data_IF_041697202047
#
_entry.id   IF_041697202047
#
_cell.length_a   1.000
_cell.length_b   1.000
_cell.length_c   1.000
_cell.angle_alpha   90.00
_cell.angle_beta   90.00
_cell.angle_gamma   90.00
#
_symmetry.space_group_name_H-M   'P 1'
#
loop_
_entity.id
_entity.type
_entity.pdbx_description
1 polymer ?
#
# COMPACT_ATOMS: atom_id res chain seq x y z
N UNK A 1 -33.84 -16.72 24.40
CA UNK A 1 -32.70 -16.25 24.30
C UNK A 1 -31.87 -15.16 24.02
N UNK A 2 -30.77 -14.57 24.48
CA UNK A 2 -30.12 -13.06 24.82
C UNK A 2 -30.00 -12.60 23.50
N UNK A 3 -29.70 -11.78 23.24
CA UNK A 3 -29.55 -10.75 22.00
C UNK A 3 -28.13 -10.86 21.24
N UNK A 4 -26.91 -11.56 22.29
CA UNK A 4 -26.15 -12.04 22.17
C UNK A 4 -25.60 -13.36 21.68
N UNK A 5 -26.53 -14.81 22.06
CA UNK A 5 -26.68 -15.25 21.56
C UNK A 5 -27.16 -15.48 20.29
N UNK A 6 -28.57 -14.83 20.07
CA UNK A 6 -28.64 -14.97 18.92
C UNK A 6 -27.43 -14.09 17.70
N UNK A 7 -26.98 -13.43 17.85
CA UNK A 7 -25.80 -13.06 17.10
C UNK A 7 -25.04 -13.71 16.77
N UNK A 8 -24.53 -14.72 17.92
CA UNK A 8 -23.16 -15.27 17.64
C UNK A 8 -23.78 -16.86 16.59
N UNK A 9 -25.36 -17.19 16.81
CA UNK A 9 -25.88 -18.15 15.88
C UNK A 9 -26.07 -17.80 15.06
N UNK A 10 -26.32 -16.28 14.78
CA UNK A 10 -26.77 -15.77 13.40
C UNK A 10 -25.08 -15.89 12.65
N UNK A 11 -23.78 -15.25 13.30
CA UNK A 11 -22.84 -15.05 12.65
C UNK A 11 -22.18 -16.55 11.95
N UNK A 12 -22.51 -17.82 13.24
CA UNK A 12 -22.00 -19.21 12.40
C UNK A 12 -22.81 -19.55 11.91
N UNK A 13 -23.78 -19.33 11.26
CA UNK A 13 -25.01 -19.86 10.34
C UNK A 13 -24.06 -18.63 8.75
N UNK A 14 -23.97 -17.92 9.18
CA UNK A 14 -23.44 -16.74 7.99
C UNK A 14 -22.15 -17.50 7.55
N UNK A 15 -20.69 -17.74 8.26
CA UNK A 15 -19.83 -18.46 8.31
C UNK A 15 -19.86 -20.00 7.53
N UNK A 16 -21.05 -20.20 7.83
CA UNK A 16 -21.30 -21.79 7.79
C UNK A 16 -21.69 -21.79 6.03
N UNK A 17 -23.00 -21.05 5.38
CA UNK A 17 -22.98 -20.73 4.70
C UNK A 17 -21.97 -19.93 3.54
N UNK A 18 -21.07 -19.57 3.94
CA UNK A 18 -20.02 -18.82 3.41
C UNK A 18 -19.44 -20.18 2.87
N UNK A 19 -18.73 -20.31 3.70
CA UNK A 19 -17.92 -22.45 3.53
C UNK A 19 -18.43 -23.09 2.62
N UNK A 20 -19.27 -23.42 2.52
CA UNK A 20 -20.30 -24.16 2.16
C UNK A 20 -20.58 -23.49 0.41
N UNK A 21 -20.43 -22.58 0.42
CA UNK A 21 -20.77 -21.62 -1.19
C UNK A 21 -19.58 -21.39 -1.68
N UNK A 22 -18.30 -21.69 -1.13
CA UNK A 22 -17.06 -21.43 -1.40
C UNK A 22 -16.45 -22.33 -2.28
N UNK A 23 -17.11 -22.29 -3.33
CA UNK A 23 -16.61 -22.67 -4.96
C UNK A 23 -15.37 -22.06 -5.40
N UNK A 24 -14.33 -21.77 -4.39
CA UNK A 24 -12.75 -21.16 -5.29
C UNK A 24 -12.25 -22.33 -5.66
N UNK A 25 -11.62 -22.44 -6.53
CA UNK A 25 -9.92 -22.97 -6.89
C UNK A 25 -8.88 -22.09 -7.30
N UNK A 26 -8.09 -22.49 -6.86
CA UNK A 26 -6.35 -21.42 -6.75
C UNK A 26 -6.29 -19.75 -6.34
N UNK A 27 -6.55 -20.28 -4.81
CA UNK A 27 -6.90 -19.37 -4.26
C UNK A 27 -5.32 -18.50 -3.87
N UNK A 28 -5.40 -16.93 -3.50
CA UNK A 28 -4.59 -16.51 -2.74
C UNK A 28 -4.51 -16.04 -1.65
N UNK A 29 -3.53 -16.42 -0.23
CA UNK A 29 -3.96 -16.16 1.18
C UNK A 29 -2.95 -14.66 1.61
N UNK A 30 -4.19 -13.92 2.15
CA UNK A 30 -3.74 -12.83 2.52
C UNK A 30 -3.27 -12.54 4.19
N UNK A 31 -2.93 -11.96 4.35
CA UNK A 31 -2.89 -11.94 6.01
C UNK A 31 -2.50 -10.30 6.57
N UNK A 32 -3.12 -9.95 7.40
CA UNK A 32 -2.11 -8.52 8.17
C UNK A 32 -2.27 -8.62 9.32
N UNK A 33 -1.23 -8.05 10.63
CA UNK A 33 -0.89 -8.09 11.98
C UNK A 33 -1.41 -6.63 11.59
N UNK A 34 -2.73 -6.42 13.41
CA UNK A 34 -3.00 -5.11 13.60
C UNK A 34 -3.71 -5.27 15.12
N UNK A 35 -2.87 -4.02 15.79
CA UNK A 35 -3.30 -4.13 17.37
C UNK A 35 -4.34 -2.80 16.90
N UNK A 36 -5.28 -3.34 17.55
CA UNK A 36 -7.10 -3.09 17.94
C UNK A 36 -7.21 -3.09 19.44
N UNK A 37 -8.09 -2.28 19.39
CA UNK A 37 -8.82 -2.47 21.04
C UNK A 37 -9.54 -3.63 21.19
N UNK A 38 -9.75 -4.53 22.05
CA UNK A 38 -10.18 -5.33 22.47
C UNK A 38 -11.70 -4.95 23.16
N UNK A 39 -12.55 -5.87 22.16
CA UNK A 39 -14.45 -5.54 22.45
C UNK A 39 -14.64 -6.41 23.83
N UNK A 40 -13.72 -7.23 24.32
CA UNK A 40 -14.10 -8.04 25.47
C UNK A 40 -13.33 -7.75 26.75
N UNK A 41 -12.36 -6.98 26.74
CA UNK A 41 -11.59 -6.75 27.79
C UNK A 41 -10.71 -5.44 27.43
N UNK A 42 -10.66 -4.39 28.65
CA UNK A 42 -9.62 -3.25 28.85
C UNK A 42 -8.26 -3.22 28.24
N UNK A 43 -7.95 -2.75 26.41
CA UNK A 43 -6.63 -2.69 26.15
C UNK A 43 -6.69 -3.17 24.54
N UNK A 44 -5.47 -2.97 23.97
CA UNK A 44 -5.48 -3.19 22.61
C UNK A 44 -5.15 -4.84 23.30
N UNK A 45 -5.45 -5.57 21.44
CA UNK A 45 -5.20 -6.85 21.31
C UNK A 45 -4.38 -7.06 20.05
N UNK A 46 -3.88 -7.66 19.38
CA UNK A 46 -2.79 -8.10 18.55
C UNK A 46 -4.20 -9.13 17.20
N UNK A 47 -4.64 -8.56 16.22
CA UNK A 47 -5.59 -9.64 15.89
C UNK A 47 -4.79 -9.46 13.89
N UNK A 48 -4.74 -10.86 13.65
CA UNK A 48 -4.28 -11.40 12.26
C UNK A 48 -5.55 -11.43 11.50
N UNK A 49 -5.59 -10.51 10.59
CA UNK A 49 -6.74 -10.36 9.38
C UNK A 49 -6.34 -11.58 8.44
N UNK A 50 -7.33 -12.56 8.15
CA UNK A 50 -6.85 -13.56 7.16
C UNK A 50 -8.45 -12.88 6.06
N UNK A 51 -7.77 -13.15 4.81
CA UNK A 51 -8.28 -12.83 3.59
C UNK A 51 -8.06 -13.91 2.30
N UNK A 52 -9.17 -14.34 1.59
CA UNK A 52 -8.69 -15.06 0.17
C UNK A 52 -9.13 -14.44 -0.61
N UNK A 53 -8.42 -14.20 -1.83
CA UNK A 53 -9.01 -13.92 -3.45
C UNK A 53 -8.78 -15.03 -4.35
N UNK A 54 -9.81 -14.66 -5.19
CA UNK A 54 -9.83 -16.17 -6.17
C UNK A 54 -10.90 -15.48 -7.29
N UNK A 55 -9.97 -15.65 -8.49
CA UNK A 55 -11.40 -15.07 -9.58
C UNK A 55 -12.33 -14.08 -9.49
N UNK A 56 -11.43 -12.68 -8.86
CA UNK A 56 -12.19 -11.69 -9.01
C UNK A 56 -12.77 -11.43 -7.22
N UNK A 57 -13.51 -12.51 -6.78
CA UNK A 57 -14.03 -12.59 -5.27
C UNK A 57 -12.71 -11.81 -4.27
N UNK A 58 -13.36 -11.87 -3.41
CA UNK A 58 -12.58 -11.55 -1.92
C UNK A 58 -13.35 -12.16 -0.86
N UNK A 59 -12.72 -12.99 -0.14
CA UNK A 59 -13.92 -13.61 1.09
C UNK A 59 -12.73 -13.41 2.21
N UNK A 60 -13.47 -12.80 3.24
CA UNK A 60 -12.93 -12.67 4.71
C UNK A 60 -12.94 -13.71 5.31
N UNK A 61 -11.48 -14.68 6.08
CA UNK A 61 -12.05 -15.76 6.83
C UNK A 61 -12.08 -15.17 8.34
N UNK A 62 -11.23 -14.70 8.68
CA UNK A 62 -11.55 -14.23 10.02
C UNK A 62 -10.21 -13.26 10.60
N UNK A 63 -10.30 -12.60 11.80
CA UNK A 63 -9.43 -11.91 12.48
C UNK A 63 -8.93 -12.10 13.81
N UNK A 64 -8.60 -13.48 14.05
CA UNK A 64 -8.29 -14.36 15.72
C UNK A 64 -7.40 -13.12 16.15
N UNK A 65 -7.32 -13.21 17.53
CA UNK A 65 -6.36 -13.08 18.56
C UNK A 65 -4.63 -13.71 18.36
N UNK A 66 -4.10 -12.99 18.40
CA UNK A 66 -2.95 -13.70 18.34
C UNK A 66 -2.06 -13.37 19.87
N UNK A 67 -1.13 -14.06 20.43
CA UNK A 67 -0.61 -14.31 21.41
C UNK A 67 0.60 -13.49 20.93
N UNK A 68 1.32 -13.45 20.31
CA UNK A 68 2.27 -12.82 19.41
C UNK A 68 2.39 -12.32 17.55
N UNK A 69 3.14 -11.35 17.51
CA UNK A 69 3.58 -11.22 16.27
C UNK A 69 4.79 -11.97 15.72
N UNK A 70 4.82 -13.24 16.17
CA UNK A 70 5.97 -13.69 15.46
C UNK A 70 5.66 -14.69 14.45
N UNK A 71 6.47 -15.27 13.37
CA UNK A 71 6.15 -15.68 12.27
C UNK A 71 5.69 -17.23 12.51
N UNK A 72 6.22 -18.02 13.64
CA UNK A 72 5.29 -19.32 14.25
C UNK A 72 4.03 -19.33 14.61
N UNK A 73 3.35 -18.02 15.10
CA UNK A 73 2.41 -18.19 15.63
C UNK A 73 1.67 -17.59 14.49
N UNK A 74 1.48 -16.51 14.04
CA UNK A 74 1.18 -15.87 12.93
C UNK A 74 1.11 -17.92 11.85
N UNK A 75 2.11 -18.17 11.99
CA UNK A 75 2.00 -19.44 10.55
C UNK A 75 0.88 -20.29 11.39
N UNK A 76 1.27 -20.79 12.60
CA UNK A 76 -0.34 -22.05 13.27
C UNK A 76 -1.29 -21.72 13.14
N UNK A 77 -1.51 -20.40 13.45
CA UNK A 77 -3.33 -20.00 13.36
C UNK A 77 -3.62 -19.65 11.98
N UNK A 78 -3.13 -18.75 10.84
CA UNK A 78 -3.36 -19.42 9.58
C UNK A 78 -3.31 -20.95 9.19
N UNK A 79 -2.38 -21.45 8.99
CA UNK A 79 -3.08 -23.25 8.79
C UNK A 79 -4.31 -23.38 9.55
N UNK A 80 -4.54 -23.37 10.95
CA UNK A 80 -5.56 -23.52 11.64
C UNK A 80 -7.37 -22.90 11.04
N UNK A 81 -7.16 -21.87 10.38
CA UNK A 81 -8.16 -21.26 9.98
C UNK A 81 -8.17 -21.94 8.65
N UNK A 82 -7.53 -21.98 7.67
CA UNK A 82 -7.08 -22.41 6.47
C UNK A 82 -7.47 -24.27 6.49
N UNK A 83 -7.63 -24.67 7.77
CA UNK A 83 -8.10 -26.07 8.07
C UNK A 83 -9.44 -25.86 8.18
N UNK A 84 -9.80 -24.95 8.67
CA UNK A 84 -11.33 -24.90 9.44
C UNK A 84 -12.23 -24.23 8.37
N UNK A 85 -11.84 -23.54 7.48
CA UNK A 85 -12.32 -23.46 5.99
C UNK A 85 -12.08 -24.34 5.13
N UNK A 86 -11.62 -25.78 4.95
CA UNK A 86 -11.46 -26.37 4.07
C UNK A 86 -11.11 -25.89 2.59
N UNK A 87 -9.82 -24.59 2.74
CA UNK A 87 -8.99 -24.02 1.63
C UNK A 87 -7.38 -24.60 1.56
N UNK A 88 -7.42 -25.52 2.16
CA UNK A 88 -6.01 -25.98 2.38
C UNK A 88 -5.20 -26.06 1.14
N UNK A 89 -5.60 -26.76 0.06
CA UNK A 89 -5.87 -27.74 -0.83
C UNK A 89 -5.48 -26.32 -2.28
N UNK A 90 -6.11 -25.87 -2.14
CA UNK A 90 -6.73 -24.41 -2.96
C UNK A 90 -6.44 -23.62 -2.68
N UNK A 91 -5.42 -22.86 -1.32
CA UNK A 91 -4.81 -21.69 -1.78
C UNK A 91 -3.45 -22.04 -2.61
N UNK A 92 -2.80 -21.50 -3.38
CA UNK A 92 -1.49 -22.17 -4.23
C UNK A 92 -1.01 -20.39 -4.35
N UNK A 93 -1.05 -19.14 -3.26
CA UNK A 93 -0.41 -18.44 -3.55
C UNK A 93 -0.27 -17.40 -2.27
N UNK A 94 0.43 -17.04 -1.67
CA UNK A 94 0.89 -16.19 -0.50
C UNK A 94 0.79 -14.58 -0.60
N UNK A 95 -0.18 -13.90 -0.13
CA UNK A 95 0.15 -12.45 -0.14
C UNK A 95 0.46 -11.82 0.96
N UNK A 96 1.15 -11.05 1.69
CA UNK A 96 1.98 -10.48 2.87
C UNK A 96 3.18 -9.22 2.40
N UNK A 97 2.98 -8.89 3.88
CA UNK A 97 3.87 -7.61 3.77
C UNK A 97 5.72 -8.06 3.63
N UNK A 98 6.36 -7.72 3.46
CA UNK A 98 8.11 -8.28 3.28
C UNK A 98 8.80 -7.90 4.59
N UNK A 99 8.23 -7.96 5.73
CA UNK A 99 8.42 -8.18 7.21
C UNK A 99 9.31 -9.01 7.37
N UNK A 100 10.21 -8.87 8.08
CA UNK A 100 11.29 -10.43 8.49
C UNK A 100 10.20 -11.10 8.97
N UNK A 101 9.42 -11.06 9.61
CA UNK A 101 8.32 -11.67 10.26
C UNK A 101 8.03 -12.71 9.21
N UNK A 102 7.26 -12.58 8.16
CA UNK A 102 6.95 -12.99 6.85
C UNK A 102 8.24 -13.40 6.55
N UNK A 103 9.10 -12.70 5.81
CA UNK A 103 9.91 -13.60 4.78
C UNK A 103 11.28 -14.17 5.08
N UNK A 104 11.28 -14.61 7.01
CA UNK A 104 12.50 -14.83 7.59
C UNK A 104 12.48 -16.44 7.00
N UNK A 105 13.77 -16.52 6.30
CA UNK A 105 14.43 -17.93 6.07
C UNK A 105 13.93 -18.89 6.91
N UNK A 106 13.98 -18.84 7.95
CA UNK A 106 14.35 -20.15 9.06
C UNK A 106 12.60 -20.36 9.74
N UNK A 107 11.89 -18.80 10.28
CA UNK A 107 11.13 -18.91 10.90
C UNK A 107 10.20 -17.66 10.52
N UNK A 108 9.96 -17.50 9.39
CA UNK A 108 8.86 -15.99 8.80
C UNK A 108 8.07 -17.48 8.34
N UNK A 109 7.01 -16.42 8.33
CA UNK A 109 5.18 -17.53 8.36
C UNK A 109 5.36 -17.79 7.19
N UNK A 110 6.07 -17.39 5.89
CA UNK A 110 5.38 -18.28 4.35
C UNK A 110 6.62 -19.49 4.45
N UNK A 111 7.63 -19.66 5.01
CA UNK A 111 8.29 -20.89 4.93
C UNK A 111 7.53 -22.02 5.92
N UNK A 112 7.26 -21.60 7.33
CA UNK A 112 6.57 -22.34 8.30
C UNK A 112 5.13 -22.81 7.44
N UNK A 113 4.34 -21.82 7.26
CA UNK A 113 3.13 -22.71 6.52
C UNK A 113 3.15 -23.37 5.35
N UNK A 114 4.31 -23.46 3.98
CA UNK A 114 4.81 -24.62 3.50
C UNK A 114 5.16 -25.44 4.00
N UNK A 115 6.13 -25.41 4.62
CA UNK A 115 6.39 -26.73 5.91
C UNK A 115 5.18 -27.15 6.62
N UNK A 116 4.12 -26.66 7.16
CA UNK A 116 2.79 -27.56 7.80
C UNK A 116 2.26 -28.06 6.70
N UNK A 117 1.87 -27.45 5.37
CA UNK A 117 1.72 -27.80 4.69
C UNK A 117 2.34 -29.32 3.41
N UNK A 118 3.07 -28.64 3.74
CA UNK A 118 4.26 -30.01 2.66
C UNK A 118 4.47 -30.11 1.60
N UNK A 119 4.14 -28.40 0.87
CA UNK A 119 4.28 -28.36 -0.16
C UNK A 119 4.44 -26.68 -0.55
N UNK A 120 5.39 -26.47 -1.51
CA UNK A 120 5.77 -25.35 -2.40
C UNK A 120 4.18 -24.48 -2.11
N UNK A 121 4.36 -22.83 -2.16
CA UNK A 121 3.25 -21.94 -2.50
C UNK A 121 4.12 -20.40 -3.41
N UNK A 122 3.09 -20.13 -4.24
CA UNK A 122 3.75 -18.68 -4.96
C UNK A 122 3.68 -17.88 -3.75
N UNK A 123 5.24 -16.87 -3.97
CA UNK A 123 4.78 -15.71 -3.14
C UNK A 123 4.83 -14.36 -3.56
N UNK A 124 3.17 -13.70 -3.30
CA UNK A 124 3.31 -12.67 -4.33
C UNK A 124 3.40 -11.42 -3.07
N UNK A 125 4.48 -10.51 -2.30
CA UNK A 125 4.91 -9.68 -1.38
C UNK A 125 3.67 -8.74 -1.80
N UNK A 126 3.07 -7.58 -1.04
CA UNK A 126 1.87 -6.71 -1.41
C UNK A 126 2.39 -5.80 -1.68
N UNK A 127 1.89 -5.23 -3.06
CA UNK A 127 2.60 -4.19 -3.59
C UNK A 127 2.18 -2.88 -3.15
N UNK A 128 1.46 -2.58 -2.32
CA UNK A 128 1.40 -1.47 -1.75
C UNK A 128 2.26 -1.63 -0.44
N UNK A 129 2.77 -2.48 0.12
CA UNK A 129 3.69 -2.35 1.12
C UNK A 129 5.01 -1.71 0.66
N UNK A 130 5.36 -2.76 -0.82
CA UNK A 130 6.47 -2.23 -1.34
C UNK A 130 6.85 -0.75 -1.33
N UNK A 131 5.47 -0.47 -2.49
CA UNK A 131 5.73 1.46 -2.56
C UNK A 131 5.74 2.21 -1.21
N UNK A 132 5.27 1.40 -0.47
CA UNK A 132 5.11 1.96 1.22
C UNK A 132 6.58 2.23 1.21
N UNK A 133 7.91 1.38 1.22
CA UNK A 133 9.03 1.44 1.45
C UNK A 133 9.52 2.08 0.85
N UNK A 134 9.42 2.36 -0.64
CA UNK A 134 9.80 3.76 -1.54
C UNK A 134 9.63 4.64 -1.22
N UNK A 135 7.99 5.02 -1.03
CA UNK A 135 7.92 6.54 -0.67
C UNK A 135 8.55 6.40 0.89
N UNK A 136 8.85 5.89 1.67
CA UNK A 136 9.70 5.87 2.49
C UNK A 136 11.07 6.61 2.73
N UNK A 137 11.97 5.83 1.54
CA UNK A 137 12.83 5.74 1.06
C UNK A 137 13.73 7.30 0.73
N UNK A 138 12.35 7.94 -0.06
CA UNK A 138 12.30 9.21 -0.70
C UNK A 138 12.09 10.17 1.03
N UNK A 139 10.99 9.40 1.47
CA UNK A 139 11.00 10.62 3.03
C UNK A 139 12.28 10.79 3.68
N UNK A 140 12.74 9.93 3.67
CA UNK A 140 14.38 9.93 4.42
C UNK A 140 15.72 10.32 4.17
N UNK A 141 15.52 10.90 2.69
CA UNK A 141 16.24 11.63 1.89
C UNK A 141 16.45 12.91 2.37
N UNK A 142 15.25 13.33 3.04
CA UNK A 142 15.37 14.82 3.74
C UNK A 142 15.29 14.58 5.02
N UNK A 143 14.77 13.17 5.79
CA UNK A 143 14.88 13.37 7.03
C UNK A 143 15.36 12.15 7.72
N UNK A 144 16.90 12.33 7.64
CA UNK A 144 17.54 10.94 8.10
C UNK A 144 16.90 10.92 9.35
N UNK A 145 16.94 9.18 9.54
CA UNK A 145 16.17 8.69 11.10
C UNK A 145 15.49 9.27 11.97
N UNK A 146 14.56 9.91 12.06
CA UNK A 146 13.90 10.23 13.43
C UNK A 146 13.84 8.31 13.73
N UNK A 147 15.02 7.90 14.47
CA UNK A 147 14.77 6.60 14.90
C UNK A 147 13.91 6.21 15.91
N UNK A 148 12.84 7.10 15.87
CA UNK A 148 11.56 6.87 16.91
C UNK A 148 10.38 6.90 15.99
N UNK A 149 8.87 6.29 16.71
CA UNK A 149 7.49 6.41 15.76
C UNK A 149 7.20 7.58 15.26
N UNK A 150 7.76 8.60 16.04
CA UNK A 150 7.21 10.00 15.70
C UNK A 150 7.89 10.74 14.78
N UNK A 151 7.52 11.48 13.56
CA UNK A 151 8.25 12.75 13.11
C UNK A 151 7.65 13.67 13.18
N UNK A 152 8.81 14.28 13.68
CA UNK A 152 8.85 15.84 14.44
C UNK A 152 8.25 17.02 13.64
N UNK A 153 8.15 16.43 12.26
CA UNK A 153 7.21 17.79 11.79
C UNK A 153 6.00 17.78 11.39
N UNK A 154 6.08 16.27 11.70
CA UNK A 154 4.18 16.10 11.48
C UNK A 154 3.85 16.12 12.66
N UNK A 155 4.10 15.89 13.78
CA UNK A 155 3.81 16.15 15.25
C UNK A 155 3.63 17.79 15.60
N UNK A 156 4.36 18.44 14.73
CA UNK A 156 4.02 19.95 15.03
C UNK A 156 2.87 20.35 13.98
N UNK A 157 3.08 20.03 13.24
CA UNK A 157 1.83 20.35 12.27
C UNK A 157 0.19 19.61 12.50
N UNK A 158 -0.01 18.46 13.22
CA UNK A 158 -1.02 18.26 13.92
C UNK A 158 -1.18 18.86 15.04
N UNK A 159 -0.38 19.27 16.03
CA UNK A 159 -0.66 20.37 17.21
C UNK A 159 -0.73 21.45 16.54
N UNK A 160 -0.55 22.00 15.73
CA UNK A 160 -0.91 22.94 14.94
C UNK A 160 -2.47 22.95 14.19
N UNK A 161 -2.91 22.11 13.83
CA UNK A 161 -3.83 21.74 13.23
C UNK A 161 -5.26 23.21 13.65
N UNK A 162 -5.37 22.99 14.78
CA UNK A 162 -6.45 24.05 15.21
C UNK A 162 -6.22 25.10 14.84
N UNK A 163 -5.42 25.95 14.68
CA UNK A 163 -4.99 26.68 14.24
C UNK A 163 -5.04 27.47 12.95
N UNK A 164 -4.82 26.78 12.12
CA UNK A 164 -4.67 26.63 10.76
C UNK A 164 -6.26 27.18 10.03
N UNK A 165 -6.72 28.19 9.30
CA UNK A 165 -7.60 28.12 8.54
C UNK A 165 -7.54 27.60 7.24
N UNK A 166 -8.33 26.29 7.25
CA UNK A 166 -8.68 25.49 5.96
C UNK A 166 -8.86 26.09 4.55
N UNK A 167 -9.76 27.48 4.64
CA UNK A 167 -9.84 27.96 3.67
C UNK A 167 -8.85 28.82 2.78
N UNK A 168 -7.90 28.98 3.75
CA UNK A 168 -6.39 29.55 2.82
C UNK A 168 -5.32 28.83 2.40
N UNK A 169 -5.52 27.54 1.67
CA UNK A 169 -4.65 26.49 1.55
C UNK A 169 -4.13 27.32 0.53
N UNK A 170 -3.25 26.71 -0.33
CA UNK A 170 -2.29 26.93 -1.62
C UNK A 170 -2.00 25.76 -2.20
N UNK A 171 -2.48 26.10 -3.39
CA UNK A 171 -2.40 25.04 -4.24
C UNK A 171 -0.69 24.04 -4.57
N UNK A 172 -0.41 23.25 -4.62
CA UNK A 172 0.77 22.64 -5.08
C UNK A 172 1.61 23.57 -5.99
N UNK A 173 0.65 22.99 -7.40
CA UNK A 173 1.29 23.70 -8.74
C UNK A 173 1.42 25.16 -8.74
N UNK A 174 1.10 25.87 -7.91
CA UNK A 174 1.18 27.54 -7.61
C UNK A 174 2.69 27.70 -7.37
N UNK A 175 3.64 26.63 -6.65
CA UNK A 175 5.03 27.12 -6.81
C UNK A 175 5.42 26.50 -7.50
N UNK A 176 6.73 27.74 -7.95
CA UNK A 176 7.32 27.58 -9.35
C UNK A 176 8.28 26.64 -9.41
N UNK A 177 8.66 25.77 -8.42
CA UNK A 177 9.63 24.95 -8.12
C UNK A 177 8.85 23.25 -9.00
N UNK A 178 7.32 23.32 -8.15
CA UNK A 178 6.76 22.56 -8.14
C UNK A 178 5.54 22.21 -10.12
N UNK A 179 5.99 24.01 -10.55
CA UNK A 179 5.14 23.79 -11.40
C UNK A 179 6.16 23.36 -12.85
N UNK A 180 7.56 23.60 -12.57
CA UNK A 180 8.59 23.48 -13.48
C UNK A 180 8.84 21.80 -13.65
N UNK A 181 7.90 20.99 -12.94
CA UNK A 181 8.52 19.52 -12.74
C UNK A 181 7.29 18.79 -13.15
N UNK A 182 6.36 18.92 -13.06
CA UNK A 182 5.02 18.68 -12.90
C UNK A 182 3.97 19.17 -14.23
N UNK A 183 4.02 20.71 -14.49
CA UNK A 183 3.56 21.37 -15.27
C UNK A 183 2.99 20.76 -16.52
N UNK A 184 3.99 20.32 -17.26
CA UNK A 184 3.36 19.46 -18.48
C UNK A 184 3.07 18.23 -18.50
N UNK A 185 2.97 17.18 -17.36
CA UNK A 185 2.15 15.98 -16.95
C UNK A 185 0.74 16.02 -16.41
N UNK A 186 0.41 17.79 -15.72
CA UNK A 186 -0.33 17.79 -15.15
C UNK A 186 -1.86 17.13 -15.18
N UNK A 187 -1.96 17.58 -16.58
CA UNK A 187 -3.26 16.85 -17.13
C UNK A 187 -3.53 15.48 -17.44
N UNK A 188 -2.73 14.93 -17.51
CA UNK A 188 -2.59 13.36 -17.75
C UNK A 188 -3.17 12.93 -16.17
N UNK A 189 -2.03 13.45 -14.89
CA UNK A 189 -2.35 13.27 -13.73
C UNK A 189 -3.89 13.48 -13.38
N UNK A 190 -4.15 14.69 -13.56
CA UNK A 190 -5.86 14.84 -13.48
C UNK A 190 -6.56 13.92 -13.89
N UNK A 191 -6.42 13.52 -15.34
CA UNK A 191 -7.27 12.39 -15.88
C UNK A 191 -7.17 11.36 -14.92
N UNK A 192 -6.02 10.67 -14.53
CA UNK A 192 -5.84 9.43 -14.10
C UNK A 192 -6.13 9.27 -12.70
N UNK A 193 -6.66 10.91 -12.05
CA UNK A 193 -6.87 11.15 -11.01
C UNK A 193 -8.39 11.10 -10.70
N UNK A 194 -9.22 11.94 -11.67
CA UNK A 194 -10.75 11.46 -12.03
C UNK A 194 -11.10 10.17 -12.30
N UNK A 195 -10.28 9.42 -13.06
CA UNK A 195 -10.55 7.54 -13.41
C UNK A 195 -10.60 7.30 -11.62
N UNK A 196 -9.92 7.24 -11.03
CA UNK A 196 -9.98 5.91 -9.77
C UNK A 196 -10.62 7.00 -9.30
N UNK A 197 -11.33 8.19 -8.91
CA UNK A 197 -12.26 8.92 -7.70
C UNK A 197 -13.35 8.40 -8.47
N UNK A 198 -13.86 7.35 -10.06
CA UNK A 198 -14.92 7.57 -9.72
C UNK A 198 -15.32 5.53 -9.14
N UNK A 199 -13.89 5.19 -8.73
CA UNK A 199 -14.17 3.79 -8.51
C UNK A 199 -14.43 3.81 -6.63
N UNK A 200 -15.08 3.19 -6.28
CA UNK A 200 -14.71 3.00 -4.78
C UNK A 200 -13.75 2.89 -4.02
N UNK A 201 -13.24 3.14 -2.84
CA UNK A 201 -12.06 2.94 -2.64
C UNK A 201 -12.25 2.77 -1.63
N UNK A 202 -11.66 1.11 -1.23
CA UNK A 202 -11.38 0.50 0.11
C UNK A 202 -11.48 1.02 1.35
N UNK A 203 -10.31 2.18 1.32
CA UNK A 203 -10.00 3.00 2.91
C UNK A 203 -10.42 4.38 2.67
N UNK A 204 -10.54 4.96 3.67
CA UNK A 204 -10.86 6.65 3.56
C UNK A 204 -9.68 7.52 3.67
N UNK A 205 -8.51 6.52 3.96
CA UNK A 205 -7.13 6.96 3.64
C UNK A 205 -6.54 7.27 2.05
N UNK A 206 -7.28 6.21 1.16
CA UNK A 206 -7.29 5.79 -0.08
C UNK A 206 -7.44 7.55 -0.83
N UNK A 207 -8.74 7.58 -0.25
CA UNK A 207 -9.74 8.74 -0.95
C UNK A 207 -9.09 10.11 -0.38
N UNK A 208 -8.96 10.20 0.56
CA UNK A 208 -8.21 11.07 1.04
C UNK A 208 -6.97 11.46 0.43
N UNK A 209 -5.98 11.00 0.00
CA UNK A 209 -4.78 10.83 -0.89
C UNK A 209 -5.25 11.49 -2.17
N UNK A 210 -6.60 10.58 -2.83
CA UNK A 210 -6.65 11.43 -4.26
C UNK A 210 -7.37 12.71 -4.47
N UNK A 211 -8.00 12.87 -3.15
CA UNK A 211 -8.49 14.39 -2.46
C UNK A 211 -7.66 15.34 -2.92
N UNK A 212 -6.43 15.22 -2.27
CA UNK A 212 -5.18 15.72 -1.70
C UNK A 212 -4.54 15.86 -3.14
N UNK A 213 -4.31 15.02 -3.69
CA UNK A 213 -3.52 15.50 -5.10
C UNK A 213 -4.31 16.01 -5.95
N UNK A 214 -6.13 16.28 -6.48
CA UNK A 214 -6.26 17.22 -6.97
C UNK A 214 -5.98 18.14 -6.73
N UNK A 215 -6.37 19.00 -5.42
CA UNK A 215 -5.99 20.01 -4.74
C UNK A 215 -4.91 20.59 -4.89
N UNK A 216 -3.81 19.56 -4.62
CA UNK A 216 -2.46 20.10 -5.17
C UNK A 216 -2.05 20.62 -6.02
N UNK A 217 -3.03 19.80 -7.33
CA UNK A 217 -2.78 20.14 -8.53
C UNK A 217 -3.62 21.74 -9.36
N UNK A 218 -4.21 22.23 -8.11
CA UNK A 218 -5.32 23.04 -8.27
C UNK A 218 -6.62 23.01 -8.93
N UNK A 219 -7.20 22.12 -9.07
CA UNK A 219 -8.62 21.47 -9.16
C UNK A 219 -9.21 21.28 -7.89
N UNK A 220 -10.77 21.01 -8.55
CA UNK A 220 -11.72 20.50 -7.21
C UNK A 220 -11.75 19.25 -7.35
N UNK A 221 -11.49 18.29 -6.39
CA UNK A 221 -11.85 17.00 -6.33
C UNK A 221 -13.44 16.90 -6.41
N UNK A 222 -14.11 15.80 -6.70
CA UNK A 222 -15.91 15.76 -7.00
C UNK A 222 -16.32 15.94 -5.65
N UNK A 223 -16.22 15.44 -4.67
CA UNK A 223 -16.77 16.08 -3.17
C UNK A 223 -16.16 17.30 -2.34
N UNK A 224 -15.89 18.18 -3.73
CA UNK A 224 -15.38 19.42 -2.82
C UNK A 224 -14.19 19.53 -2.25
N UNK A 225 -13.68 20.40 -1.93
CA UNK A 225 -12.41 20.67 -1.00
C UNK A 225 -12.41 20.92 0.83
N UNK A 226 -12.22 19.58 1.39
CA UNK A 226 -12.17 18.55 2.15
C UNK A 226 -10.85 18.55 3.40
N UNK A 227 -10.88 19.07 4.13
CA UNK A 227 -9.38 18.62 4.61
C UNK A 227 -9.79 17.71 6.21
N UNK A 228 -9.62 16.77 6.15
CA UNK A 228 -9.64 15.79 7.43
C UNK A 228 -8.26 15.85 8.43
N UNK A 229 -8.82 16.40 9.32
CA UNK A 229 -8.13 16.22 10.80
C UNK A 229 -6.62 14.88 10.90
N UNK A 230 -5.32 15.74 10.80
CA UNK A 230 -4.40 15.01 10.86
C UNK A 230 -4.41 14.20 12.24
N UNK A 231 -3.95 12.20 11.74
CA UNK A 231 -4.55 11.20 12.58
C UNK A 231 -3.37 11.07 13.66
N UNK A 232 -3.43 10.19 13.93
CA UNK A 232 -2.34 9.15 14.74
C UNK A 232 -0.72 9.36 14.23
N UNK A 233 -0.02 9.93 14.76
CA UNK A 233 1.52 10.36 14.21
C UNK A 233 2.38 9.07 14.22
N UNK A 234 2.31 8.00 15.01
CA UNK A 234 3.07 7.60 16.06
C UNK A 234 2.62 6.34 15.43
N UNK A 235 1.90 5.99 14.77
CA UNK A 235 1.52 4.68 13.87
C UNK A 235 1.04 4.92 12.40
N UNK A 236 2.09 6.07 12.10
CA UNK A 236 2.36 7.01 10.95
C UNK A 236 2.59 5.94 9.77
N UNK A 237 1.47 4.86 9.30
CA UNK A 237 1.58 4.06 8.07
C UNK A 237 2.22 4.62 6.79
N UNK A 238 2.42 4.28 5.94
CA UNK A 238 3.27 4.82 4.94
C UNK A 238 2.37 5.66 4.46
N UNK A 239 0.57 5.62 4.05
CA UNK A 239 -0.12 6.86 3.82
C UNK A 239 0.00 7.73 5.12
N UNK A 240 0.24 7.85 5.76
CA UNK A 240 0.61 9.16 6.80
C UNK A 240 1.75 10.13 5.88
N UNK A 241 3.09 8.99 5.46
CA UNK A 241 4.16 10.47 4.99
C UNK A 241 3.70 10.77 3.91
N UNK A 242 2.54 10.15 2.75
CA UNK A 242 2.17 11.30 1.57
C UNK A 242 1.07 11.88 1.99
N UNK A 243 -0.17 11.89 2.88
CA UNK A 243 -0.86 12.61 3.31
C UNK A 243 -0.45 13.80 4.13
N UNK A 244 0.24 13.65 4.67
CA UNK A 244 1.35 15.12 5.95
C UNK A 244 2.15 15.76 5.23
N UNK A 245 2.96 15.19 3.85
CA UNK A 245 3.70 16.25 3.19
C UNK A 245 2.61 16.93 1.77
N UNK A 246 1.25 16.34 2.03
CA UNK A 246 0.79 17.39 0.95
C UNK A 246 -0.18 18.00 1.91
N UNK A 247 -0.40 18.12 2.96
CA UNK A 247 -1.39 19.15 3.90
C UNK A 247 -0.31 19.86 4.35
N UNK A 248 0.97 20.12 4.82
CA UNK A 248 1.94 20.75 4.79
C UNK A 248 2.52 21.80 4.19
N UNK A 249 2.49 20.82 2.63
CA UNK A 249 2.74 21.91 1.43
C UNK A 249 1.58 22.89 1.16
N UNK A 250 0.62 22.20 1.26
CA UNK A 250 -0.89 23.19 1.00
C UNK A 250 -1.21 24.23 1.64
N UNK A 251 -1.10 24.20 3.08
CA UNK A 251 -0.96 25.22 3.95
C UNK A 251 0.42 25.91 4.53
N UNK A 252 1.55 25.66 3.70
CA UNK A 252 2.64 26.24 4.07
C UNK A 252 3.20 27.54 4.46
N UNK A 253 2.28 28.15 3.56
CA UNK A 253 1.83 30.09 4.27
C UNK A 253 1.93 30.16 5.90
N UNK A 254 1.33 29.06 6.37
CA UNK A 254 0.24 29.18 7.52
C UNK A 254 0.94 28.28 8.53
N UNK A 255 1.80 27.38 7.96
CA UNK A 255 2.88 26.48 9.34
C UNK A 255 4.14 26.36 8.70
N UNK A 256 4.54 27.20 9.96
CA UNK A 256 6.26 27.22 9.73
C UNK A 256 7.27 26.44 9.71
N UNK A 257 7.68 26.37 8.36
CA UNK A 257 8.49 26.08 7.80
C UNK A 257 10.01 26.41 7.51
N UNK A 258 11.42 25.72 8.15
CA UNK A 258 12.80 25.92 7.87
C UNK A 258 12.77 25.84 6.10
N UNK A 259 14.07 26.48 6.15
CA UNK A 259 13.97 26.30 3.87
C UNK A 259 14.59 24.72 4.33
N UNK A 260 15.34 24.04 4.69
CA UNK A 260 15.49 23.04 4.83
C UNK A 260 14.16 22.11 4.71
N UNK A 261 13.00 22.25 5.29
CA UNK A 261 12.25 21.36 5.70
C UNK A 261 10.93 22.06 4.44
N UNK A 262 11.11 22.91 4.11
CA UNK A 262 10.32 23.55 3.15
C UNK A 262 10.92 22.90 1.46
N UNK A 263 12.15 22.91 1.56
CA UNK A 263 12.78 21.70 0.15
C UNK A 263 12.22 20.58 0.20
N UNK A 264 12.39 19.77 1.74
CA UNK A 264 12.60 18.21 1.80
C UNK A 264 10.48 17.98 1.32
N UNK A 265 9.78 19.24 1.87
CA UNK A 265 8.83 18.58 2.08
C UNK A 265 7.97 18.91 0.34
N UNK A 266 8.66 20.09 -0.26
CA UNK A 266 8.65 20.06 -2.07
C UNK A 266 8.67 18.71 -2.90
N UNK A 267 9.50 18.63 -2.08
CA UNK A 267 11.00 17.42 -2.93
C UNK A 267 9.92 16.22 -2.60
N UNK A 268 9.39 15.95 -1.56
CA UNK A 268 8.39 14.45 -1.73
C UNK A 268 7.06 14.80 -2.34
N UNK A 269 6.58 15.90 -2.39
CA UNK A 269 4.95 16.32 -2.50
C UNK A 269 5.00 16.37 -3.76
N UNK A 270 6.58 16.42 -4.94
CA UNK A 270 7.13 16.00 -6.15
C UNK A 270 6.99 14.83 -6.64
N UNK A 271 7.63 13.95 -5.77
CA UNK A 271 7.06 12.95 -6.15
C UNK A 271 5.91 11.83 -6.23
N UNK A 272 5.41 12.12 -4.64
CA UNK A 272 3.86 11.59 -4.53
C UNK A 272 3.23 11.95 -5.86
N UNK A 273 3.04 13.30 -6.27
CA UNK A 273 1.93 13.63 -7.22
C UNK A 273 2.52 12.94 -8.80
N UNK A 274 3.82 13.17 -9.28
CA UNK A 274 4.62 12.73 -10.06
C UNK A 274 4.33 11.53 -10.26
N UNK A 275 4.59 10.08 -9.28
CA UNK A 275 5.00 8.89 -9.58
C UNK A 275 4.07 7.92 -8.66
N UNK A 276 4.27 8.67 -7.37
CA UNK A 276 3.49 7.78 -6.17
C UNK A 276 2.16 7.42 -6.51
N UNK A 277 1.63 8.50 -6.51
CA UNK A 277 -0.17 8.09 -6.67
C UNK A 277 -0.64 7.57 -8.37
N UNK A 278 -0.05 7.49 -9.11
CA UNK A 278 -0.11 6.65 -10.45
C UNK A 278 0.14 5.30 -10.04
N UNK A 279 1.68 4.89 -9.61
CA UNK A 279 1.90 3.59 -9.18
C UNK A 279 0.77 2.90 -7.83
N UNK A 280 0.67 3.75 -7.28
CA UNK A 280 -0.39 3.32 -5.99
C UNK A 280 -1.92 3.04 -6.45
N UNK A 281 -2.27 3.36 -7.04
CA UNK A 281 -3.84 3.45 -7.77
C UNK A 281 -3.49 2.25 -8.99
N UNK A 282 -2.59 2.36 -9.45
CA UNK A 282 -2.12 0.84 -10.53
C UNK A 282 -1.84 -0.41 -9.69
N UNK A 283 -1.65 -0.50 -8.31
CA UNK A 283 -1.23 -1.55 -7.77
C UNK A 283 -2.20 -2.45 -7.46
N UNK A 284 -3.20 -2.49 -8.48
CA UNK A 284 -4.48 -3.70 -7.49
C UNK A 284 -4.35 -5.02 -8.38
N UNK A 285 -2.91 -5.35 -8.69
CA UNK A 285 -3.07 -6.89 -9.62
C UNK A 285 -1.57 -6.92 -9.71
N UNK A 286 -1.60 -8.38 -9.33
CA UNK A 286 0.22 -8.74 -9.33
C UNK A 286 0.66 -9.02 -10.50
N UNK A 287 -0.08 -9.08 -11.79
CA UNK A 287 0.11 -9.35 -12.91
C UNK A 287 0.68 -7.98 -13.63
N UNK A 288 0.52 -6.68 -13.20
CA UNK A 288 0.73 -5.96 -13.57
C UNK A 288 2.14 -5.59 -12.84
N UNK A 289 2.43 -5.94 -12.06
CA UNK A 289 3.40 -5.43 -11.54
C UNK A 289 4.82 -5.32 -12.24
N UNK A 290 5.46 -6.52 -12.86
CA UNK A 290 6.85 -5.98 -13.91
C UNK A 290 6.60 -4.72 -14.63
N UNK A 291 5.29 -5.03 -15.46
CA UNK A 291 5.40 -3.17 -16.71
C UNK A 291 5.27 -2.27 -15.48
N UNK A 292 4.46 -2.18 -14.98
CA UNK A 292 4.49 -1.15 -14.35
C UNK A 292 5.83 -0.19 -13.50
N UNK A 293 6.52 -1.36 -12.64
CA UNK A 293 7.69 -1.51 -12.20
C UNK A 293 8.80 -1.05 -12.83
N UNK A 294 8.76 -1.16 -14.23
CA UNK A 294 9.75 -1.36 -15.37
C UNK A 294 9.20 0.45 -15.72
N UNK A 295 8.46 0.65 -16.11
CA UNK A 295 7.63 1.98 -16.62
C UNK A 295 8.26 2.73 -15.14
N UNK A 296 7.98 2.25 -14.10
CA UNK A 296 8.86 3.43 -12.94
C UNK A 296 10.04 3.93 -12.78
N UNK A 297 10.89 2.59 -12.98
CA UNK A 297 12.28 2.97 -13.12
C UNK A 297 13.00 3.62 -14.46
N UNK A 298 12.45 3.33 -15.30
CA UNK A 298 12.69 4.08 -16.80
C UNK A 298 12.41 5.74 -16.22
N UNK A 299 10.95 6.05 -15.86
CA UNK A 299 10.64 7.82 -15.38
C UNK A 299 11.60 7.69 -13.94
N UNK A 300 11.80 6.88 -13.32
CA UNK A 300 13.01 7.62 -11.96
C UNK A 300 14.36 8.06 -12.74
N UNK A 301 14.94 7.17 -13.61
CA UNK A 301 16.29 7.17 -14.47
C UNK A 301 16.00 8.58 -15.39
N UNK A 302 15.14 8.79 -15.27
CA UNK A 302 15.16 10.24 -16.24
C UNK A 302 14.93 11.33 -15.39
N UNK A 303 14.05 11.10 -14.19
CA UNK A 303 14.46 12.28 -13.41
C UNK A 303 15.55 12.41 -12.64
N UNK A 304 16.41 11.55 -13.15
CA UNK A 304 17.48 11.48 -12.11
C UNK A 304 18.46 13.54 -12.50
N UNK A 305 17.99 13.35 -13.79
CA UNK A 305 18.78 14.96 -14.52
C UNK A 305 17.88 16.14 -13.51
N UNK A 306 16.76 15.54 -12.62
CA UNK A 306 15.90 16.86 -11.64
C UNK A 306 16.34 16.95 -10.44
N UNK A 307 16.21 15.65 -9.82
CA UNK A 307 16.50 15.26 -8.61
C UNK A 307 17.33 13.47 -8.36
N UNK A 308 18.78 13.76 -8.58
CA UNK A 308 19.62 12.45 -8.82
C UNK A 308 19.47 11.88 -7.01
N UNK A 309 18.97 12.48 -5.98
CA UNK A 309 18.90 12.11 -4.36
C UNK A 309 17.78 10.90 -4.74
N UNK A 310 16.19 11.59 -5.34
CA UNK A 310 14.87 11.02 -4.83
C UNK A 310 15.34 10.12 -5.97
N UNK A 311 15.90 9.99 -7.40
CA UNK A 311 15.96 9.19 -8.02
C UNK A 311 16.24 8.10 -7.82
N UNK A 312 17.86 8.25 -7.43
CA UNK A 312 18.91 6.95 -6.68
C UNK A 312 17.68 5.65 -5.44
N UNK A 313 17.06 6.97 -4.49
CA UNK A 313 17.08 6.37 -3.62
C UNK A 313 15.62 5.43 -3.49
N UNK A 314 14.74 5.74 -4.62
CA UNK A 314 13.81 5.52 -4.76
C UNK A 314 13.57 4.07 -5.76
N UNK A 315 14.64 4.24 -6.72
CA UNK A 315 15.03 3.12 -7.57
C UNK A 315 15.67 1.96 -7.15
N UNK A 316 16.67 2.31 -6.22
CA UNK A 316 17.36 1.38 -5.16
C UNK A 316 16.83 0.71 -4.42
N UNK A 317 15.92 1.23 -3.49
CA UNK A 317 14.42 0.68 -3.41
C UNK A 317 13.77 -0.44 -3.60
N UNK A 318 13.04 0.52 -4.89
CA UNK A 318 12.46 -0.40 -5.82
C UNK A 318 13.34 -1.67 -6.13
N UNK A 319 14.72 -1.87 -6.26
CA UNK A 319 14.91 -2.60 -7.03
C UNK A 319 15.59 -3.86 -6.27
N UNK A 320 15.04 -3.63 -5.20
CA UNK A 320 15.38 -4.60 -4.37
C UNK A 320 13.83 -5.58 -3.49
N UNK A 321 12.74 -5.12 -4.64
CA UNK A 321 11.93 -6.14 -4.77
C UNK A 321 10.89 -6.32 -5.49
N UNK A 322 12.37 -6.83 -6.72
CA UNK A 322 11.49 -7.42 -8.15
C UNK A 322 11.20 -8.61 -7.53
N UNK A 323 9.98 -9.29 -6.93
CA UNK A 323 10.20 -10.67 -6.55
C UNK A 323 9.48 -11.39 -8.02
N UNK A 324 8.89 -11.00 -9.20
CA UNK A 324 8.54 -11.58 -10.04
C UNK A 324 9.39 -11.70 -11.19
N UNK A 325 10.82 -11.59 -10.79
CA UNK A 325 12.08 -12.44 -11.24
C UNK A 325 12.45 -13.71 -11.53
N UNK A 326 11.68 -13.83 -9.86
CA UNK A 326 11.74 -15.59 -9.86
C UNK A 326 11.51 -16.34 -11.07
N UNK A 327 12.01 -17.45 -10.80
CA UNK A 327 11.53 -18.54 -11.86
C UNK A 327 10.23 -19.27 -12.32
N UNK A 328 9.64 -18.99 -11.11
CA UNK A 328 8.14 -19.30 -11.00
C UNK A 328 7.39 -18.53 -11.58
N UNK A 329 7.79 -16.87 -11.89
CA UNK A 329 7.08 -16.05 -12.04
C UNK A 329 7.68 -15.04 -13.03
N UNK A 330 8.86 -15.28 -13.83
CA UNK A 330 9.64 -15.13 -14.60
C UNK A 330 8.15 -14.69 -15.93
N UNK A 331 7.52 -15.63 -16.04
CA UNK A 331 6.50 -15.10 -17.29
C UNK A 331 5.32 -14.16 -16.64
N UNK A 332 5.57 -13.97 -15.63
CA UNK A 332 3.91 -13.05 -14.95
C UNK A 332 3.61 -12.25 -16.11
N UNK A 333 4.38 -10.98 -16.65
CA UNK A 333 4.47 -10.27 -17.61
C UNK A 333 3.51 -10.60 -19.09
N UNK A 334 3.26 -11.49 -19.70
CA UNK A 334 3.09 -12.39 -20.48
C UNK A 334 1.60 -12.53 -20.38
N UNK A 335 1.16 -12.51 -19.14
CA UNK A 335 -0.42 -12.42 -18.67
C UNK A 335 -0.89 -11.01 -18.59
N UNK A 336 -0.02 -9.80 -18.41
CA UNK A 336 -0.30 -8.45 -18.54
C UNK A 336 -1.18 -7.79 -19.53
N UNK A 337 -2.47 -7.63 -19.45
CA UNK A 337 -3.12 -7.06 -21.15
C UNK A 337 -2.70 -5.82 -21.71
N UNK A 338 -1.89 -5.10 -21.06
CA UNK A 338 -1.09 -3.72 -21.52
C UNK A 338 0.00 -4.20 -21.72
N UNK A 339 1.05 -4.85 -21.64
CA UNK A 339 1.53 -5.46 -22.77
C UNK A 339 1.50 -5.60 -23.90
N UNK A 340 2.49 -5.27 -25.24
CA UNK A 340 1.99 -5.61 -26.70
C UNK A 340 2.24 -6.75 -27.02
N UNK A 341 1.53 -7.51 -27.77
CA UNK A 341 1.42 -9.17 -28.14
C UNK A 341 3.14 -8.97 -29.13
N UNK A 342 3.67 -8.13 -29.61
CA UNK A 342 4.98 -8.10 -29.75
C UNK A 342 6.05 -8.56 -28.46
N UNK A 343 5.78 -7.31 -27.73
CA UNK A 343 6.79 -7.82 -26.83
C UNK A 343 6.70 -9.02 -26.09
N UNK A 344 5.44 -9.77 -25.89
CA UNK A 344 4.83 -11.14 -25.71
C UNK A 344 6.29 -12.37 -26.70
N UNK A 345 5.46 -12.01 -27.75
CA UNK A 345 6.08 -12.80 -28.87
C UNK A 345 8.08 -12.81 -28.31
N UNK A 346 8.56 -11.83 -28.86
CA UNK A 346 9.77 -11.33 -28.43
C UNK A 346 10.65 -12.22 -27.14
N UNK A 347 9.44 -11.85 -26.29
CA UNK A 347 10.15 -12.49 -25.20
C UNK A 347 9.97 -13.92 -24.73
N UNK A 348 9.05 -15.16 -25.81
CA UNK A 348 9.19 -16.29 -26.24
C UNK A 348 9.95 -16.85 -26.48
N UNK A 349 10.58 -15.92 -27.40
CA UNK A 349 11.77 -16.55 -28.80
C UNK A 349 12.82 -16.25 -27.71
N UNK A 350 13.30 -15.49 -27.38
CA UNK A 350 14.77 -15.60 -26.64
C UNK A 350 14.91 -16.76 -25.44
N UNK A 351 14.16 -17.26 -25.28
CA UNK A 351 13.76 -18.43 -24.47
C UNK A 351 14.00 -19.82 -25.14
N UNK A 352 13.85 -19.95 -25.91
CA UNK A 352 13.69 -21.17 -26.97
C UNK A 352 15.49 -21.37 -27.24
N UNK A 353 16.30 -20.34 -27.56
CA UNK A 353 17.75 -20.25 -27.72
C UNK A 353 18.35 -20.51 -26.42
#
# INVERSE_FOLDING_TARGET
MTVHRKRESMRENVVKNLQNNLALDNCVLHWDGKIMPDNEEPGNVDRLAIVITASGQETFLEAPKISSGTGENQASVIVSKMRDWSVTDKVKALCFDTTATNTGVHNGSCVLIEQALKRELIYLPCRHHILELVLRSVFESYWPTSSGPNVPIFTRFKDKWSEIDQQKYVAGISDQGVFGVIGDTKEQILILLTNYSQISQPRGDYRELLELAFIFLGAIPPNGVMFKRPGAVHHARWMAKAIYNLKIFLFRNQFKLTNSEMKGVRQVCVFIIKFYVKIWFSATSAITAPNNDLKLMQELLSYNKINPLVSKNASEKMAKHLWYLSEELAALSLFDMNVSLEIKKNSYSSKIE
#
